data_IF_112168635880
#
_entry.id   IF_112168635880
#
_cell.length_a   1.000
_cell.length_b   1.000
_cell.length_c   1.000
_cell.angle_alpha   90.00
_cell.angle_beta   90.00
_cell.angle_gamma   90.00
#
_symmetry.space_group_name_H-M   'P 1'
#
loop_
_entity.id
_entity.type
_entity.pdbx_description
1 polymer ?
#
# COMPACT_ATOMS: atom_id res chain seq x y z
N UNK A 1 49.99 65.94 29.48
CA UNK A 1 50.63 64.20 29.35
C UNK A 1 49.40 63.12 29.15
N UNK A 2 50.00 62.96 28.23
CA UNK A 2 49.22 61.83 27.13
C UNK A 2 49.74 60.43 28.10
N UNK A 3 48.52 59.88 28.43
CA UNK A 3 48.49 58.03 28.43
C UNK A 3 47.45 57.40 27.90
N UNK A 4 48.09 57.07 26.44
CA UNK A 4 46.97 55.96 25.50
C UNK A 4 47.19 54.68 26.37
N UNK A 5 45.58 54.10 26.29
CA UNK A 5 45.32 53.32 26.92
C UNK A 5 45.23 52.37 25.69
N UNK A 6 46.40 50.86 25.55
CA UNK A 6 45.78 49.81 24.35
C UNK A 6 44.58 49.40 25.00
N UNK A 7 43.64 48.63 24.63
CA UNK A 7 43.04 47.60 25.65
C UNK A 7 42.47 46.79 23.91
N UNK A 8 43.05 45.33 24.31
CA UNK A 8 42.85 44.40 23.23
C UNK A 8 41.60 43.54 22.73
N UNK A 9 41.34 43.66 21.32
CA UNK A 9 40.18 42.80 20.78
C UNK A 9 40.46 41.20 21.13
N UNK A 10 39.74 40.73 21.59
CA UNK A 10 39.53 39.19 22.13
C UNK A 10 38.86 38.91 21.41
N UNK A 11 39.45 37.81 19.96
CA UNK A 11 38.21 37.42 18.74
C UNK A 11 38.51 36.13 19.70
N UNK A 12 36.77 35.97 20.00
CA UNK A 12 36.67 34.43 20.27
C UNK A 12 36.39 33.65 18.74
N UNK A 13 36.87 32.64 18.21
CA UNK A 13 37.05 31.58 17.15
C UNK A 13 36.09 30.60 17.69
N UNK A 14 34.51 31.13 17.75
CA UNK A 14 33.57 29.93 17.98
C UNK A 14 33.83 28.74 16.67
N UNK A 15 34.80 27.78 17.06
CA UNK A 15 34.69 26.36 16.64
C UNK A 15 33.39 25.41 16.28
N UNK A 16 32.73 25.92 15.44
CA UNK A 16 31.66 24.83 15.09
C UNK A 16 32.18 23.79 15.14
N UNK A 17 31.49 22.60 16.03
CA UNK A 17 31.69 21.16 16.36
C UNK A 17 30.45 21.07 15.79
N UNK A 18 30.70 20.75 14.44
CA UNK A 18 29.73 19.72 12.71
C UNK A 18 30.05 18.62 13.42
N UNK A 19 29.57 17.76 14.58
CA UNK A 19 29.16 16.30 14.84
C UNK A 19 28.77 15.83 13.55
N UNK A 20 29.13 15.47 12.27
CA UNK A 20 29.10 14.47 11.26
C UNK A 20 29.75 12.96 12.32
N UNK A 21 28.11 12.55 12.71
CA UNK A 21 28.09 11.36 13.15
C UNK A 21 27.64 10.10 11.69
N UNK A 22 28.58 10.15 11.95
CA UNK A 22 28.76 9.26 10.36
C UNK A 22 27.97 7.84 11.22
N UNK A 23 26.63 7.24 10.63
CA UNK A 23 26.06 5.88 11.01
C UNK A 23 26.75 5.12 10.67
N UNK A 24 27.44 4.28 11.80
CA UNK A 24 28.23 3.11 11.48
C UNK A 24 27.14 2.49 11.23
N UNK A 25 27.21 1.75 9.64
CA UNK A 25 26.75 0.71 9.51
C UNK A 25 26.13 -0.38 10.12
N UNK A 26 25.41 -0.46 10.82
CA UNK A 26 25.19 -2.25 11.14
C UNK A 26 25.49 -3.34 10.29
N UNK A 27 26.62 -3.66 10.95
CA UNK A 27 27.15 -5.07 10.55
C UNK A 27 26.25 -6.21 11.48
N UNK A 28 25.09 -6.62 10.78
CA UNK A 28 24.54 -7.75 11.80
C UNK A 28 22.91 -7.13 11.36
N UNK A 29 22.09 -8.80 12.09
CA UNK A 29 20.49 -8.18 12.47
C UNK A 29 20.46 -7.47 13.53
N UNK A 30 19.40 -7.21 13.31
CA UNK A 30 18.79 -6.19 14.36
C UNK A 30 17.75 -6.94 15.16
N UNK A 31 17.70 -6.52 15.89
CA UNK A 31 16.29 -7.11 17.12
C UNK A 31 15.18 -6.46 17.07
N UNK A 32 14.27 -7.04 16.10
CA UNK A 32 12.68 -6.95 16.90
C UNK A 32 12.50 -7.44 17.87
N UNK A 33 11.45 -6.77 18.66
CA UNK A 33 10.60 -7.62 19.94
C UNK A 33 9.99 -6.30 20.02
N UNK A 34 8.29 -7.51 20.19
CA UNK A 34 7.47 -6.91 21.31
C UNK A 34 7.19 -6.76 22.40
N UNK A 35 7.32 -5.86 23.41
CA UNK A 35 6.93 -5.94 24.77
C UNK A 35 5.86 -5.43 25.00
N UNK A 36 5.41 -5.72 26.37
CA UNK A 36 3.93 -5.58 26.72
C UNK A 36 4.45 -4.49 28.33
N UNK A 37 4.25 -3.20 28.50
CA UNK A 37 4.55 -2.09 29.17
C UNK A 37 3.01 -1.19 29.51
N UNK A 38 2.60 -1.84 30.96
CA UNK A 38 1.24 -0.83 31.25
C UNK A 38 0.40 -1.32 30.50
N UNK A 39 0.07 -2.42 30.07
CA UNK A 39 -1.22 -3.00 29.78
C UNK A 39 -0.96 -2.44 28.00
N UNK A 40 0.34 -1.99 27.40
CA UNK A 40 0.27 -1.67 25.71
C UNK A 40 1.21 -2.73 25.11
N UNK A 41 0.90 -2.78 24.09
CA UNK A 41 1.81 -3.41 22.81
C UNK A 41 3.00 -2.24 22.25
N UNK A 42 4.08 -2.57 22.63
CA UNK A 42 4.98 -1.93 21.66
C UNK A 42 5.99 -2.08 20.68
N UNK A 43 6.28 -2.06 19.78
CA UNK A 43 7.25 -2.99 19.13
C UNK A 43 8.46 -2.05 18.93
N UNK A 44 9.71 -2.84 19.70
CA UNK A 44 11.09 -2.01 19.15
C UNK A 44 12.07 -2.91 18.14
N UNK A 45 13.17 -1.99 17.28
CA UNK A 45 13.93 -2.56 16.42
C UNK A 45 15.00 -1.99 17.29
N UNK A 46 16.26 -2.59 17.31
CA UNK A 46 17.48 -2.21 17.66
C UNK A 46 17.35 -1.51 19.12
N UNK A 47 16.57 -2.16 19.84
CA UNK A 47 16.08 -1.77 21.21
C UNK A 47 15.71 -0.26 21.44
N UNK A 48 15.04 0.41 20.25
CA UNK A 48 14.38 1.80 20.12
C UNK A 48 12.47 1.37 19.77
N UNK A 49 12.03 2.36 20.50
CA UNK A 49 10.43 2.04 20.28
C UNK A 49 10.42 2.13 18.46
N UNK A 50 9.52 1.56 17.95
CA UNK A 50 9.09 1.89 16.75
C UNK A 50 7.78 1.62 16.34
N UNK A 51 7.30 2.42 15.43
CA UNK A 51 5.47 2.56 15.23
C UNK A 51 6.28 1.98 13.88
N UNK A 52 5.43 1.62 13.19
CA UNK A 52 5.63 0.85 11.68
C UNK A 52 4.56 1.86 10.98
N UNK A 53 5.81 2.85 10.43
CA UNK A 53 5.09 4.00 9.03
C UNK A 53 5.46 3.24 7.46
N UNK A 54 4.45 2.06 7.55
CA UNK A 54 4.82 1.46 6.21
C UNK A 54 4.20 1.37 5.16
N UNK A 55 4.38 1.03 3.88
CA UNK A 55 3.64 0.69 2.78
C UNK A 55 4.08 -0.66 2.33
N UNK A 56 3.08 -2.02 1.94
CA UNK A 56 2.84 -2.72 0.80
C UNK A 56 3.56 -2.11 -0.50
N UNK A 57 5.07 -2.85 -0.87
CA UNK A 57 5.66 -2.40 -1.94
C UNK A 57 6.55 -3.51 -2.41
N UNK A 58 6.00 -4.09 -3.70
CA UNK A 58 6.44 -5.63 -4.40
C UNK A 58 7.29 -4.81 -5.58
N UNK A 59 6.77 -3.46 -6.27
CA UNK A 59 7.44 -3.52 -7.48
C UNK A 59 7.66 -1.54 -6.96
N UNK A 60 6.94 -0.99 -6.10
CA UNK A 60 6.99 0.52 -5.91
C UNK A 60 8.61 1.02 -5.55
N UNK A 61 8.04 2.82 -5.77
CA UNK A 61 9.54 3.77 -5.26
C UNK A 61 9.82 3.13 -4.01
N UNK A 62 11.09 2.78 -3.75
CA UNK A 62 11.07 2.70 -1.96
C UNK A 62 11.85 3.87 -1.68
N UNK A 63 12.52 4.64 -2.50
CA UNK A 63 13.02 6.10 -2.55
C UNK A 63 12.38 6.64 -1.94
N UNK A 64 11.19 7.00 -2.64
CA UNK A 64 10.18 7.83 -2.65
C UNK A 64 9.13 7.35 -0.74
N UNK A 65 9.27 6.23 -0.82
CA UNK A 65 8.64 5.90 0.48
C UNK A 65 9.36 6.45 1.97
N UNK A 66 10.72 6.33 1.54
CA UNK A 66 11.83 7.15 2.28
C UNK A 66 11.33 8.81 2.46
N UNK A 67 11.38 9.11 1.36
CA UNK A 67 11.05 10.88 0.75
C UNK A 67 9.91 11.12 1.46
N UNK A 68 8.87 10.54 1.44
CA UNK A 68 7.61 10.38 2.34
C UNK A 68 7.78 10.39 3.95
N UNK A 69 8.62 9.77 4.63
CA UNK A 69 8.52 9.71 5.67
C UNK A 69 8.32 8.48 6.35
N UNK A 70 7.96 7.69 5.36
CA UNK A 70 7.91 5.96 5.63
C UNK A 70 9.14 5.33 6.47
N UNK A 71 9.50 4.38 7.10
CA UNK A 71 10.02 3.49 8.12
C UNK A 71 10.72 2.04 7.35
N UNK A 72 9.67 1.82 6.63
CA UNK A 72 9.53 0.53 6.28
C UNK A 72 8.74 -0.06 5.32
N UNK A 73 8.93 -0.90 4.61
CA UNK A 73 7.67 -1.47 3.77
C UNK A 73 7.70 -3.25 3.99
N UNK A 74 6.34 -3.70 3.34
CA UNK A 74 6.26 -4.75 3.17
C UNK A 74 6.21 -5.65 2.02
N UNK A 75 7.16 -6.83 1.50
CA UNK A 75 6.70 -7.77 0.35
C UNK A 75 6.01 -9.05 0.55
N UNK A 76 5.54 -9.50 -0.34
CA UNK A 76 4.86 -10.87 -0.54
C UNK A 76 5.87 -12.29 -0.29
N UNK A 77 6.82 -12.38 -0.71
CA UNK A 77 8.12 -13.00 -1.11
C UNK A 77 9.11 -12.58 -0.99
N UNK A 78 10.59 -13.92 -1.12
CA UNK A 78 11.92 -13.50 -0.51
C UNK A 78 12.69 -13.25 -2.36
N UNK A 79 11.96 -14.24 -2.94
CA UNK A 79 12.52 -13.06 -4.68
C UNK A 79 11.03 -13.60 -5.81
N UNK A 80 11.02 -11.96 -6.50
CA UNK A 80 9.82 -11.69 -6.72
C UNK A 80 10.01 -11.76 -7.95
N UNK A 81 11.26 -12.15 -9.18
CA UNK A 81 11.33 -12.65 -10.24
C UNK A 81 11.57 -11.56 -10.56
N UNK A 82 12.21 -10.58 -10.04
CA UNK A 82 12.62 -8.74 -10.55
C UNK A 82 13.98 -8.38 -9.98
N UNK A 83 13.83 -9.05 -8.80
CA UNK A 83 14.63 -8.63 -7.36
C UNK A 83 14.82 -9.73 -6.41
N UNK A 84 15.98 -10.32 -6.44
CA UNK A 84 16.27 -11.23 -5.01
C UNK A 84 16.12 -10.66 -3.71
N UNK A 85 15.59 -11.42 -2.25
CA UNK A 85 15.74 -10.77 -1.28
C UNK A 85 16.58 -10.07 -0.63
N UNK A 86 17.87 -10.37 -1.10
CA UNK A 86 18.99 -9.66 -0.81
C UNK A 86 18.93 -8.43 -0.92
N UNK A 87 18.80 -8.16 -2.23
CA UNK A 87 18.41 -6.44 -3.46
C UNK A 87 17.51 -5.66 -2.89
N UNK A 88 16.43 -6.39 -2.07
CA UNK A 88 14.77 -5.68 -1.85
C UNK A 88 15.73 -5.24 -0.54
N UNK A 89 16.46 -6.14 0.65
CA UNK A 89 16.62 -5.83 1.73
C UNK A 89 17.87 -4.81 1.43
N UNK A 90 18.91 -5.02 0.63
CA UNK A 90 19.87 -4.25 0.81
C UNK A 90 19.69 -2.47 0.41
N UNK A 91 18.36 -2.42 -0.72
CA UNK A 91 18.25 -1.53 -0.90
C UNK A 91 16.82 -0.74 0.26
N UNK A 92 16.27 -1.29 1.00
CA UNK A 92 15.70 -0.79 2.04
C UNK A 92 16.98 -0.25 3.30
N UNK A 93 18.03 -0.75 3.45
CA UNK A 93 19.07 -0.46 4.36
C UNK A 93 19.87 0.72 3.76
N UNK A 94 19.97 0.57 2.47
CA UNK A 94 20.47 2.12 1.92
C UNK A 94 19.35 3.28 1.50
N UNK A 95 18.33 2.71 2.22
CA UNK A 95 17.52 4.39 2.02
C UNK A 95 17.00 4.39 3.65
N UNK A 96 17.79 3.64 4.61
CA UNK A 96 16.74 3.54 6.24
C UNK A 96 15.43 3.27 6.63
N UNK A 97 15.30 2.20 5.93
CA UNK A 97 14.02 1.40 5.75
C UNK A 97 14.21 -0.09 6.35
N UNK A 98 13.26 -0.27 7.18
CA UNK A 98 13.20 -1.83 7.88
C UNK A 98 12.22 -2.60 6.97
N UNK A 99 11.76 -4.01 6.47
CA UNK A 99 11.34 -4.96 5.66
C UNK A 99 10.37 -5.85 6.80
N UNK A 100 9.46 -5.92 6.55
CA UNK A 100 8.69 -6.92 6.67
C UNK A 100 8.98 -8.19 5.77
N UNK A 101 9.34 -9.29 5.47
CA UNK A 101 10.09 -9.67 4.30
C UNK A 101 8.75 -11.10 4.23
N UNK A 102 7.79 -11.22 3.02
CA UNK A 102 6.97 -11.70 3.21
C UNK A 102 7.73 -13.16 2.27
N UNK A 103 6.71 -14.41 2.99
CA UNK A 103 7.46 -15.56 2.46
C UNK A 103 6.10 -16.44 1.43
N UNK A 104 6.81 -16.79 0.55
CA UNK A 104 5.27 -17.27 -0.62
C UNK A 104 5.11 -18.71 0.28
N UNK A 105 4.00 -18.87 0.69
CA UNK A 105 3.40 -20.27 0.91
C UNK A 105 2.59 -20.48 0.04
N UNK A 106 2.23 -21.76 0.11
CA UNK A 106 0.40 -22.12 -1.09
C UNK A 106 -0.52 -22.26 -0.89
N UNK A 107 -1.01 -21.52 -1.71
CA UNK A 107 -2.46 -20.98 -1.49
C UNK A 107 -3.72 -22.53 -1.95
N UNK A 108 -4.26 -22.92 -0.95
CA UNK A 108 -5.37 -23.76 -1.37
C UNK A 108 -5.98 -23.57 -2.68
N UNK A 109 -6.83 -21.90 -2.98
CA UNK A 109 -7.18 -21.33 -3.91
C UNK A 109 -6.40 -21.63 -5.02
N UNK A 110 -5.13 -22.19 -5.37
CA UNK A 110 -4.04 -22.21 -6.41
C UNK A 110 -4.01 -24.00 -6.47
N UNK A 111 -5.26 -24.41 -5.73
CA UNK A 111 -5.24 -26.32 -6.09
C UNK A 111 -3.81 -26.68 -5.11
N UNK A 112 -3.14 -26.24 -4.02
CA UNK A 112 -2.40 -26.64 -3.39
C UNK A 112 -3.10 -27.54 -2.07
N UNK A 113 -2.79 -28.59 -1.79
CA UNK A 113 -3.44 -29.52 -0.92
C UNK A 113 -3.14 -29.80 0.37
N UNK A 114 -3.12 -29.28 1.17
CA UNK A 114 -2.37 -29.47 2.51
C UNK A 114 -2.63 -30.90 3.37
N UNK A 115 -3.23 -31.82 2.66
CA UNK A 115 -3.62 -33.13 3.15
C UNK A 115 -2.57 -33.88 2.40
N UNK A 116 -1.18 -33.57 1.20
CA UNK A 116 -0.22 -33.95 0.63
C UNK A 116 0.66 -33.71 1.40
N UNK A 117 1.12 -34.19 2.85
CA UNK A 117 2.32 -34.41 3.49
C UNK A 117 3.73 -34.02 2.53
N UNK A 118 4.15 -34.70 1.26
CA UNK A 118 4.97 -34.59 0.56
C UNK A 118 5.23 -33.23 0.58
N UNK A 119 4.12 -32.73 -0.76
CA UNK A 119 4.35 -31.25 -1.16
C UNK A 119 4.40 -30.10 0.33
N UNK A 120 3.86 -30.44 1.39
CA UNK A 120 3.84 -29.65 2.53
C UNK A 120 5.15 -29.52 3.09
N UNK A 121 6.24 -30.74 3.06
CA UNK A 121 7.22 -31.28 3.16
C UNK A 121 8.57 -30.51 2.74
N UNK A 122 8.17 -30.09 0.93
CA UNK A 122 9.10 -29.80 0.29
C UNK A 122 8.85 -28.43 0.28
N UNK A 123 7.38 -28.08 0.02
CA UNK A 123 7.46 -26.12 1.01
C UNK A 123 8.42 -25.76 1.99
N UNK A 124 8.09 -26.68 3.35
CA UNK A 124 8.96 -26.59 4.41
C UNK A 124 10.40 -26.24 3.80
N UNK A 125 11.00 -27.35 3.14
CA UNK A 125 12.26 -27.40 3.32
C UNK A 125 13.14 -26.28 2.14
N UNK A 126 11.94 -25.78 1.21
CA UNK A 126 12.35 -24.79 0.59
C UNK A 126 12.16 -23.70 1.36
N UNK A 127 11.46 -22.71 2.04
CA UNK A 127 11.40 -22.22 3.03
C UNK A 127 12.35 -21.88 3.92
N UNK A 128 12.63 -23.12 4.60
CA UNK A 128 13.82 -23.05 5.13
C UNK A 128 15.45 -22.28 4.77
N UNK A 129 15.81 -23.07 3.28
CA UNK A 129 16.96 -22.28 2.59
C UNK A 129 16.34 -20.74 2.15
N UNK A 130 15.19 -20.17 2.33
CA UNK A 130 15.27 -18.78 2.17
C UNK A 130 15.12 -17.99 3.48
N UNK A 131 14.84 -18.62 4.73
CA UNK A 131 15.34 -18.25 5.90
C UNK A 131 16.71 -18.10 6.51
N UNK A 132 17.58 -19.35 5.89
CA UNK A 132 18.82 -19.47 6.26
C UNK A 132 19.44 -18.24 5.32
N UNK A 133 18.92 -17.56 4.05
CA UNK A 133 19.94 -16.70 3.39
C UNK A 133 19.72 -15.23 3.70
N UNK A 134 18.42 -15.00 4.26
CA UNK A 134 18.28 -13.45 4.67
C UNK A 134 18.22 -13.04 6.57
N UNK A 135 18.11 -14.45 7.06
CA UNK A 135 17.83 -13.82 8.59
C UNK A 135 18.99 -13.11 9.19
N UNK A 136 20.05 -12.63 8.67
CA UNK A 136 21.04 -12.32 9.70
C UNK A 136 20.87 -10.04 8.74
N UNK A 137 20.17 -10.32 8.12
CA UNK A 137 20.14 -8.86 7.01
C UNK A 137 19.60 -8.03 8.00
N UNK A 138 20.41 -6.68 7.99
CA UNK A 138 20.07 -5.53 8.80
C UNK A 138 18.70 -5.12 8.35
N UNK A 139 18.42 -4.83 7.48
CA UNK A 139 17.26 -4.66 7.18
C UNK A 139 15.86 -5.38 7.87
N UNK A 140 16.05 -6.43 7.82
CA UNK A 140 14.90 -7.37 8.31
C UNK A 140 14.06 -7.26 9.55
N UNK A 141 13.09 -6.87 9.90
CA UNK A 141 12.50 -7.46 11.10
C UNK A 141 11.17 -7.82 11.56
N UNK A 142 10.61 -8.60 10.26
CA UNK A 142 9.29 -9.39 10.35
C UNK A 142 9.12 -10.63 9.40
N UNK A 143 9.14 -12.01 9.97
CA UNK A 143 8.72 -12.64 8.44
C UNK A 143 7.38 -13.01 8.36
N UNK A 144 6.70 -12.33 7.22
CA UNK A 144 5.66 -12.58 6.62
C UNK A 144 5.26 -13.54 6.60
N UNK A 145 4.51 -14.75 6.62
CA UNK A 145 4.50 -16.46 6.87
C UNK A 145 3.04 -16.52 5.93
N UNK A 146 3.15 -16.38 4.52
CA UNK A 146 2.22 -16.64 3.55
C UNK A 146 1.52 -15.24 3.30
N UNK A 147 0.17 -14.97 2.47
CA UNK A 147 -0.54 -14.00 2.09
C UNK A 147 -1.87 -14.56 2.04
N UNK A 148 -2.54 -14.00 2.65
CA UNK A 148 -4.50 -14.37 2.66
C UNK A 148 -4.30 -15.72 2.70
N UNK A 149 -3.91 -16.77 3.12
CA UNK A 149 -4.00 -17.85 3.29
C UNK A 149 -5.43 -18.44 3.58
N UNK A 150 -6.42 -17.69 4.08
CA UNK A 150 -7.87 -18.27 4.52
C UNK A 150 -8.30 -17.48 3.22
N UNK A 151 -8.37 -16.70 1.61
CA UNK A 151 -8.96 -16.45 1.48
C UNK A 151 -9.69 -17.43 0.49
N UNK A 152 -10.24 -17.91 -0.03
CA UNK A 152 -11.36 -19.25 -0.48
C UNK A 152 -10.61 -20.55 0.06
N UNK A 153 -10.04 -20.70 1.51
CA UNK A 153 -9.41 -21.79 1.81
C UNK A 153 -10.34 -22.39 2.80
N UNK A 154 -10.83 -23.66 2.97
CA UNK A 154 -11.02 -24.34 3.94
C UNK A 154 -10.02 -25.60 4.86
N UNK A 155 -9.12 -26.07 4.01
CA UNK A 155 -8.51 -27.12 4.93
C UNK A 155 -7.45 -26.64 6.10
N UNK A 156 -7.91 -26.40 7.20
CA UNK A 156 -7.30 -25.81 8.75
C UNK A 156 -5.66 -26.38 8.74
N UNK A 157 -4.88 -27.72 8.09
CA UNK A 157 -3.75 -28.06 7.76
C UNK A 157 -2.74 -27.07 7.51
N UNK A 158 -3.56 -25.94 6.64
CA UNK A 158 -2.41 -24.56 6.33
C UNK A 158 -1.73 -23.77 7.44
N UNK A 159 -3.02 -23.37 8.58
CA UNK A 159 -2.47 -23.17 9.95
C UNK A 159 -1.42 -23.99 10.52
N UNK A 160 -1.12 -25.30 10.70
CA UNK A 160 -0.41 -25.96 11.47
C UNK A 160 1.30 -25.93 10.54
N UNK A 161 1.31 -25.92 8.89
CA UNK A 161 2.35 -25.35 8.11
C UNK A 161 2.88 -24.05 8.23
N UNK A 162 1.77 -22.93 8.96
CA UNK A 162 2.42 -21.87 9.10
C UNK A 162 3.00 -21.53 10.72
N UNK A 163 2.53 -22.72 11.44
CA UNK A 163 3.15 -22.84 12.50
C UNK A 163 4.34 -23.26 13.10
N UNK A 164 4.73 -24.63 12.25
CA UNK A 164 5.83 -25.48 11.79
C UNK A 164 6.97 -24.34 11.13
N UNK A 165 6.67 -23.18 10.00
CA UNK A 165 7.46 -22.27 9.87
C UNK A 165 8.01 -21.73 10.69
N UNK A 166 6.62 -20.84 11.52
CA UNK A 166 7.09 -20.15 13.10
C UNK A 166 8.13 -20.76 13.99
N UNK A 167 7.70 -22.13 14.05
CA UNK A 167 8.69 -22.67 15.04
C UNK A 167 10.28 -23.00 14.89
N UNK A 168 10.17 -22.82 13.63
CA UNK A 168 11.87 -22.93 12.99
C UNK A 168 12.50 -21.65 12.27
N UNK A 169 11.51 -20.82 12.20
CA UNK A 169 12.76 -19.16 12.42
C UNK A 169 12.56 -18.61 13.56
N UNK A 170 12.28 -19.31 14.51
CA UNK A 170 12.52 -18.54 16.22
C UNK A 170 13.99 -19.75 16.33
N UNK A 171 13.84 -21.22 16.11
CA UNK A 171 14.81 -21.97 16.20
C UNK A 171 16.38 -21.06 15.81
N UNK A 172 16.27 -20.68 14.46
CA UNK A 172 17.19 -20.17 13.49
C UNK A 172 17.52 -18.70 13.51
N UNK A 173 16.67 -17.73 14.01
CA UNK A 173 16.60 -16.55 13.65
C UNK A 173 16.11 -15.94 15.09
N UNK A 174 16.49 -15.70 16.25
CA UNK A 174 16.05 -15.50 17.18
C UNK A 174 16.10 -13.87 17.32
N UNK A 175 16.34 -13.16 15.94
CA UNK A 175 16.59 -11.29 15.99
C UNK A 175 15.26 -11.54 15.47
N UNK A 176 14.51 -11.51 14.87
CA UNK A 176 12.72 -11.02 13.83
C UNK A 176 11.60 -11.89 14.24
N UNK A 177 10.87 -11.45 13.97
CA UNK A 177 9.34 -11.19 14.59
C UNK A 177 8.62 -12.31 13.41
N UNK A 178 7.61 -13.44 13.84
CA UNK A 178 7.11 -13.69 13.06
C UNK A 178 5.23 -13.46 12.98
N UNK A 179 4.56 -13.08 11.59
CA UNK A 179 3.38 -13.16 11.82
C UNK A 179 2.81 -13.52 10.50
N UNK A 180 1.55 -14.24 10.30
CA UNK A 180 0.86 -14.48 9.45
C UNK A 180 -0.11 -13.38 8.40
N UNK A 181 -0.31 -13.15 7.45
CA UNK A 181 -1.60 -12.11 7.22
C UNK A 181 -2.98 -12.84 6.44
N UNK A 182 -3.77 -12.03 7.08
CA UNK A 182 -5.23 -12.64 6.88
C UNK A 182 -6.11 -11.67 5.85
N UNK A 183 -6.71 -12.21 5.06
CA UNK A 183 -7.85 -11.40 4.37
C UNK A 183 -8.66 -10.75 5.38
N UNK A 184 -9.51 -10.18 5.88
CA UNK A 184 -9.85 -9.98 6.85
C UNK A 184 -9.98 -10.61 7.98
N UNK A 185 -10.71 -10.24 9.09
CA UNK A 185 -10.78 -10.93 10.24
C UNK A 185 -12.17 -11.58 10.72
N UNK A 186 -12.35 -12.62 11.51
CA UNK A 186 -13.16 -13.31 12.33
C UNK A 186 -13.21 -14.09 13.44
N UNK A 187 -14.73 -14.11 14.18
CA UNK A 187 -13.83 -15.21 15.25
C UNK A 187 -13.72 -16.61 15.18
N UNK A 188 -14.17 -17.20 14.58
CA UNK A 188 -13.55 -18.34 13.98
C UNK A 188 -12.69 -18.45 13.54
N UNK A 189 -11.97 -17.76 12.19
CA UNK A 189 -10.71 -17.75 12.16
C UNK A 189 -9.61 -17.76 13.19
N UNK A 190 -10.03 -16.72 13.81
CA UNK A 190 -8.57 -16.58 15.09
C UNK A 190 -9.00 -17.18 15.92
N UNK A 191 -10.39 -18.61 16.09
CA UNK A 191 -10.00 -19.32 17.03
C UNK A 191 -9.52 -20.22 16.68
N UNK A 192 -9.18 -20.73 15.10
CA UNK A 192 -8.12 -21.50 14.82
C UNK A 192 -6.87 -21.40 14.68
N UNK A 193 -6.82 -20.50 14.74
CA UNK A 193 -5.13 -19.63 14.35
C UNK A 193 -4.61 -19.44 16.01
N UNK A 194 -5.48 -19.09 16.88
CA UNK A 194 -5.25 -19.14 18.09
C UNK A 194 -4.62 -20.84 18.48
N UNK A 195 -5.60 -21.75 17.99
CA UNK A 195 -5.37 -23.13 18.27
C UNK A 195 -4.28 -23.69 17.64
N UNK A 196 -3.83 -23.38 16.41
CA UNK A 196 -2.83 -24.24 15.70
C UNK A 196 -1.94 -23.18 15.21
N UNK A 197 -1.75 -21.81 15.46
CA UNK A 197 -0.38 -21.30 15.16
C UNK A 197 -0.27 -20.26 16.43
N UNK A 198 0.34 -20.99 17.55
CA UNK A 198 0.60 -20.60 18.85
C UNK A 198 1.59 -19.72 18.64
N UNK A 199 2.45 -20.07 17.72
CA UNK A 199 3.98 -19.89 17.88
C UNK A 199 3.80 -18.47 17.28
N UNK A 200 3.28 -17.76 16.39
CA UNK A 200 3.12 -16.36 15.94
C UNK A 200 3.62 -15.07 16.73
N UNK A 201 4.39 -14.15 17.15
CA UNK A 201 3.97 -12.75 17.28
C UNK A 201 3.23 -12.25 17.73
N UNK A 202 2.40 -11.78 16.34
CA UNK A 202 1.35 -11.03 16.29
C UNK A 202 0.79 -11.61 15.31
N UNK A 203 -0.28 -11.01 14.46
CA UNK A 203 -1.40 -10.82 13.84
C UNK A 203 -1.55 -10.00 12.99
N UNK A 204 -1.58 -10.45 11.29
CA UNK A 204 -1.45 -9.50 10.25
C UNK A 204 -2.54 -9.62 9.27
N UNK A 205 -3.66 -8.40 9.78
CA UNK A 205 -4.70 -8.31 9.14
C UNK A 205 -4.85 -6.93 7.86
N UNK A 206 -5.69 -7.42 6.61
CA UNK A 206 -5.56 -6.90 5.52
C UNK A 206 -7.71 -6.61 5.22
N UNK A 207 -7.62 -5.35 5.57
CA UNK A 207 -9.08 -4.74 5.35
C UNK A 207 -8.85 -2.90 4.15
N UNK A 208 -9.92 -2.79 3.88
CA UNK A 208 -10.09 -1.83 3.01
C UNK A 208 -11.03 -1.13 3.27
N UNK A 209 -12.43 -1.05 2.68
CA UNK A 209 -13.48 -0.37 2.90
C UNK A 209 -14.12 -0.24 4.77
N UNK A 210 -14.25 -1.47 5.11
CA UNK A 210 -14.57 -1.65 6.71
C UNK A 210 -13.49 -1.91 7.78
N UNK A 211 -12.22 -1.24 7.01
CA UNK A 211 -11.39 -0.98 8.57
C UNK A 211 -11.91 -0.43 9.57
N UNK A 212 -12.63 0.75 9.62
CA UNK A 212 -13.12 1.65 10.60
C UNK A 212 -13.28 0.48 11.31
N UNK A 213 -14.12 -0.77 10.79
CA UNK A 213 -14.67 -1.34 12.10
C UNK A 213 -14.15 -2.65 12.79
N UNK A 214 -12.36 -2.43 12.31
CA UNK A 214 -11.67 -3.68 13.00
C UNK A 214 -11.39 -3.44 14.04
N UNK A 215 -11.58 -1.95 15.17
CA UNK A 215 -11.29 -2.08 16.43
C UNK A 215 -12.43 -3.26 16.94
N UNK A 216 -13.69 -3.42 16.59
CA UNK A 216 -14.46 -3.97 16.68
C UNK A 216 -14.65 -5.55 16.78
N UNK A 217 -14.27 -6.19 15.47
CA UNK A 217 -13.58 -7.75 15.09
C UNK A 217 -12.72 -7.79 15.80
N UNK A 218 -11.41 -7.15 16.18
CA UNK A 218 -11.09 -7.35 17.21
C UNK A 218 -11.44 -8.11 18.97
N UNK A 219 -11.80 -7.25 19.44
CA UNK A 219 -12.71 -7.36 20.73
C UNK A 219 -13.76 -8.93 20.74
N UNK A 220 -14.85 -8.92 19.27
CA UNK A 220 -15.35 -10.10 18.94
C UNK A 220 -14.85 -11.26 19.40
N UNK A 221 -13.73 -11.37 18.45
CA UNK A 221 -12.76 -12.43 18.16
C UNK A 221 -12.01 -12.74 19.64
N UNK A 222 -11.62 -11.82 20.61
CA UNK A 222 -11.10 -12.00 21.52
C UNK A 222 -9.73 -12.45 21.24
N UNK A 223 -8.70 -11.16 20.49
CA UNK A 223 -7.05 -11.20 20.05
C UNK A 223 -6.94 -10.32 21.26
N UNK A 224 -5.71 -11.53 21.93
CA UNK A 224 -5.33 -10.64 22.95
C UNK A 224 -3.53 -10.30 22.72
N UNK A 225 -3.26 -10.10 22.00
CA UNK A 225 -1.59 -10.30 21.64
C UNK A 225 -1.93 -9.19 20.06
N UNK A 226 -0.29 -8.37 19.65
CA UNK A 226 -0.28 -7.52 19.25
C UNK A 226 -1.02 -7.75 17.81
N UNK A 227 -1.39 -6.53 17.06
CA UNK A 227 -1.82 -7.00 15.51
C UNK A 227 -1.08 -5.92 14.77
N UNK A 228 -1.22 -5.53 13.41
CA UNK A 228 -1.14 -4.56 12.43
C UNK A 228 -1.72 -4.94 11.27
N UNK A 229 -2.25 -3.64 11.10
CA UNK A 229 -2.88 -3.04 9.21
C UNK A 229 -2.09 -3.69 8.47
N UNK A 230 -1.73 -4.80 7.65
CA UNK A 230 -0.62 -5.36 6.47
C UNK A 230 -0.90 -4.52 4.99
N UNK A 231 -3.07 -4.25 5.05
CA UNK A 231 -3.09 -3.81 3.65
C UNK A 231 -4.10 -3.21 4.01
N UNK A 232 -4.33 -1.93 3.63
CA UNK A 232 -5.11 -0.79 3.53
C UNK A 232 -5.12 0.38 3.25
N UNK A 233 -5.96 0.72 2.24
CA UNK A 233 -5.91 1.85 1.53
C UNK A 233 -7.53 2.27 0.17
N UNK A 234 -7.55 2.35 -0.96
CA UNK A 234 -8.77 2.22 -1.19
C UNK A 234 -9.71 1.24 -1.22
N UNK A 235 -10.89 1.55 -1.71
CA UNK A 235 -12.37 0.74 -1.61
C UNK A 235 -12.09 -0.60 -1.90
N UNK A 236 -12.35 -1.65 -1.91
CA UNK A 236 -12.42 -3.13 -3.03
C UNK A 236 -13.35 -2.71 -3.86
N UNK A 237 -12.56 -3.41 -5.13
CA UNK A 237 -13.54 -3.31 -6.04
C UNK A 237 -15.13 -3.95 -6.19
N UNK A 238 -14.88 -4.85 -4.86
CA UNK A 238 -16.23 -5.49 -4.52
C UNK A 238 -17.06 -5.01 -3.20
N UNK A 239 -16.24 -3.66 -2.83
CA UNK A 239 -17.17 -2.93 -1.77
C UNK A 239 -17.93 -1.50 -2.41
N UNK A 240 -17.65 -1.64 -3.69
CA UNK A 240 -18.51 -0.20 -4.71
C UNK A 240 -19.81 -0.53 -5.14
N UNK A 241 -20.71 0.61 -5.32
CA UNK A 241 -21.75 0.30 -6.24
C UNK A 241 -21.17 -0.11 -7.92
N UNK A 242 -22.06 -0.81 -8.78
CA UNK A 242 -21.98 -1.02 -9.86
C UNK A 242 -22.62 -0.49 -10.72
N UNK A 243 -22.44 -0.41 -12.38
CA UNK A 243 -23.68 0.39 -13.09
C UNK A 243 -24.35 -0.94 -13.63
N UNK A 244 -25.70 -0.73 -14.72
CA UNK A 244 -26.06 -1.74 -14.98
C UNK A 244 -25.96 -3.08 -15.65
N UNK A 245 -24.55 -2.81 -16.49
CA UNK A 245 -23.90 -3.85 -17.00
C UNK A 245 -23.06 -4.16 -16.48
N UNK A 246 -22.72 -3.88 -14.73
CA UNK A 246 -21.77 -5.06 -13.60
C UNK A 246 -20.49 -4.50 -13.59
N UNK A 247 -20.30 -2.96 -13.98
CA UNK A 247 -19.00 -2.27 -14.12
C UNK A 247 -18.65 -1.72 -12.69
N UNK A 248 -17.90 -1.81 -12.12
CA UNK A 248 -17.48 -1.09 -10.27
C UNK A 248 -17.00 0.33 -10.57
N UNK A 249 -17.78 1.22 -10.01
CA UNK A 249 -17.93 2.43 -9.94
C UNK A 249 -16.76 3.00 -8.80
N UNK A 250 -15.61 3.53 -9.43
CA UNK A 250 -14.05 3.76 -8.57
C UNK A 250 -14.31 5.13 -8.48
N UNK A 251 -13.68 5.29 -7.12
CA UNK A 251 -13.81 6.69 -6.16
C UNK A 251 -12.47 7.48 -7.39
N UNK A 252 -12.94 8.76 -7.36
CA UNK A 252 -11.98 9.63 -8.07
C UNK A 252 -10.54 9.71 -7.25
N UNK A 253 -9.12 10.39 -7.27
CA UNK A 253 -8.32 10.65 -6.28
C UNK A 253 -8.40 10.86 -4.92
N UNK A 254 -9.02 12.76 -5.02
CA UNK A 254 -9.54 13.05 -3.72
C UNK A 254 -10.47 12.31 -2.92
N UNK A 255 -11.32 11.62 -3.22
CA UNK A 255 -11.92 10.98 -2.77
C UNK A 255 -11.63 9.59 -2.13
N UNK A 256 -10.42 9.05 -2.50
CA UNK A 256 -9.25 8.26 -2.42
C UNK A 256 -9.04 8.98 -0.44
N UNK A 257 -8.31 10.12 -1.01
CA UNK A 257 -7.29 10.64 -0.20
C UNK A 257 -8.06 10.77 1.06
N UNK A 258 -9.07 11.34 0.54
CA UNK A 258 -10.02 11.77 2.29
C UNK A 258 -10.21 9.81 2.74
N UNK A 259 -10.75 9.15 2.37
CA UNK A 259 -10.74 7.46 2.54
C UNK A 259 -9.40 7.03 3.18
N UNK A 260 -8.70 7.21 3.09
CA UNK A 260 -6.89 6.88 3.43
C UNK A 260 -7.12 7.53 4.89
N UNK A 261 -7.10 8.77 4.69
CA UNK A 261 -6.78 9.53 6.01
C UNK A 261 -7.99 9.76 7.22
N UNK A 262 -9.46 9.15 7.02
CA UNK A 262 -10.99 8.88 7.91
C UNK A 262 -10.18 7.22 8.41
N UNK A 263 -10.39 6.56 7.63
CA UNK A 263 -9.55 4.94 7.73
C UNK A 263 -8.33 4.80 8.55
N UNK A 264 -7.13 5.30 8.54
CA UNK A 264 -5.71 5.71 9.51
C UNK A 264 -6.28 5.94 11.18
N UNK A 265 -7.32 7.63 10.95
CA UNK A 265 -8.17 8.21 12.30
C UNK A 265 -8.82 7.43 12.68
N UNK A 266 -9.70 6.73 12.68
CA UNK A 266 -10.50 5.65 13.09
C UNK A 266 -9.86 4.61 13.36
N UNK A 267 -9.21 3.83 12.97
CA UNK A 267 -8.71 2.20 13.15
C UNK A 267 -7.45 2.02 13.63
N UNK A 268 -6.56 2.88 13.02
CA UNK A 268 -5.02 2.82 13.26
C UNK A 268 -4.36 3.17 14.33
N UNK A 269 -4.67 4.89 14.39
CA UNK A 269 -3.99 6.21 15.48
C UNK A 269 -4.32 5.91 16.66
N UNK A 270 -5.98 5.34 17.02
CA UNK A 270 -6.25 5.62 17.93
C UNK A 270 -5.79 4.02 18.85
N UNK A 271 -5.15 2.98 18.54
CA UNK A 271 -5.12 1.99 18.78
C UNK A 271 -3.63 1.48 19.15
N UNK A 272 -2.92 2.02 19.64
CA UNK A 272 -1.40 2.28 19.65
C UNK A 272 -1.50 1.20 21.16
N UNK A 273 -2.57 0.89 21.56
CA UNK A 273 -2.62 -0.63 22.87
C UNK A 273 -2.46 -1.60 22.40
N UNK A 274 -2.53 -1.83 21.03
CA UNK A 274 -2.59 -3.27 20.66
C UNK A 274 -1.77 -3.49 19.09
N UNK A 275 -2.53 -2.01 17.99
CA UNK A 275 -1.67 -2.14 16.94
C UNK A 275 -0.70 -1.69 17.01
N UNK A 276 0.46 -2.16 16.22
CA UNK A 276 2.08 -1.68 16.08
C UNK A 276 2.37 -0.86 14.64
N UNK A 277 1.00 -0.72 14.04
CA UNK A 277 1.36 -0.01 12.96
C UNK A 277 0.70 -0.12 11.75
N UNK A 278 1.22 -0.19 10.45
CA UNK A 278 0.64 -0.35 8.99
C UNK A 278 1.09 -0.34 8.24
N UNK A 279 0.80 -1.14 6.81
CA UNK A 279 1.37 -1.12 5.97
C UNK A 279 0.34 -0.69 4.75
N UNK A 280 0.30 0.63 4.59
CA UNK A 280 -0.43 0.94 3.37
C UNK A 280 -0.91 0.26 1.79
N UNK A 281 -1.56 0.34 0.92
CA UNK A 281 -1.35 -0.53 -0.49
C UNK A 281 -1.97 -0.01 -1.25
N UNK A 282 -1.80 0.15 -2.71
CA UNK A 282 -0.55 0.12 -3.00
C UNK A 282 0.85 0.73 -3.38
N UNK A 283 1.65 1.45 -2.41
CA UNK A 283 2.35 2.12 -2.82
C UNK A 283 3.33 2.11 -3.95
N UNK A 284 2.61 1.89 -5.25
CA UNK A 284 3.34 2.37 -6.59
C UNK A 284 1.88 2.06 -7.70
N UNK A 285 2.35 1.57 -8.81
CA UNK A 285 0.87 1.26 -9.81
C UNK A 285 1.10 -0.15 -9.81
N UNK A 286 -0.58 -0.84 -10.51
CA UNK A 286 -0.67 -1.95 -10.67
C UNK A 286 -1.93 -2.11 -11.20
N UNK A 287 -1.94 -2.62 -12.73
CA UNK A 287 -3.19 -2.86 -13.23
C UNK A 287 -4.24 -3.68 -12.43
N UNK A 288 -5.27 -3.48 -11.86
CA UNK A 288 -6.14 -4.06 -11.03
C UNK A 288 -7.89 -3.49 -11.36
N UNK A 289 -8.58 -4.60 -12.03
CA UNK A 289 -10.13 -3.53 -12.41
C UNK A 289 -9.35 -2.33 -13.21
N UNK A 290 -8.96 -1.27 -13.07
CA UNK A 290 -8.44 -0.09 -13.63
C UNK A 290 -6.90 0.15 -13.53
N UNK A 291 -6.10 0.66 -14.29
CA UNK A 291 -5.12 1.00 -14.19
C UNK A 291 -4.48 2.03 -13.13
N UNK A 292 -5.80 2.89 -12.32
CA UNK A 292 -5.54 3.82 -11.39
C UNK A 292 -6.47 2.96 -9.96
N UNK A 293 -6.78 2.13 -10.31
CA UNK A 293 -7.75 1.11 -8.68
C UNK A 293 -7.24 1.38 -7.33
N UNK A 294 -6.26 0.94 -7.10
CA UNK A 294 -5.25 0.34 -5.52
C UNK A 294 -4.13 1.16 -5.77
N UNK A 295 -3.38 1.35 -6.64
CA UNK A 295 -1.85 2.29 -6.92
C UNK A 295 -2.37 3.65 -6.48
N UNK A 296 -1.26 4.58 -5.65
CA UNK A 296 -1.53 6.02 -5.79
C UNK A 296 -0.27 6.67 -5.79
N UNK A 297 0.17 5.96 -6.94
CA UNK A 297 1.02 6.48 -8.19
C UNK A 297 0.12 5.99 -9.67
N UNK A 298 0.50 7.37 -10.67
CA UNK A 298 0.11 6.81 -11.90
C UNK A 298 1.32 5.86 -12.71
N UNK A 299 1.16 5.12 -13.65
CA UNK A 299 2.03 4.51 -14.71
C UNK A 299 3.39 5.12 -14.68
N UNK A 300 3.24 6.80 -15.08
CA UNK A 300 4.26 7.76 -15.72
C UNK A 300 5.31 8.14 -14.43
N UNK A 301 4.41 7.55 -13.05
CA UNK A 301 5.20 7.92 -11.56
C UNK A 301 4.78 9.18 -10.59
N UNK A 302 3.98 9.88 -11.55
CA UNK A 302 3.25 10.64 -10.74
C UNK A 302 2.41 10.20 -9.17
N UNK A 303 2.70 11.12 -8.23
CA UNK A 303 2.27 10.77 -7.26
C UNK A 303 0.61 11.67 -6.97
N UNK A 304 -0.03 10.67 -6.23
CA UNK A 304 -1.38 10.92 -5.91
C UNK A 304 -1.81 12.00 -4.87
N UNK A 305 -3.07 12.34 -4.30
CA UNK A 305 -3.20 12.89 -3.13
C UNK A 305 -3.44 12.22 -1.87
N UNK A 306 -3.62 10.55 -2.14
CA UNK A 306 -3.25 9.58 -1.45
C UNK A 306 -1.67 9.31 -0.54
N UNK A 307 -0.78 9.89 -1.44
CA UNK A 307 0.77 10.27 -1.24
C UNK A 307 0.83 10.90 -0.35
N UNK A 308 0.32 12.56 -0.56
CA UNK A 308 -0.28 13.57 0.44
C UNK A 308 -0.83 13.49 1.87
N UNK A 309 -1.46 12.45 1.76
CA UNK A 309 -2.03 12.27 2.61
C UNK A 309 -1.69 11.18 3.52
N UNK A 310 -0.80 10.01 3.01
CA UNK A 310 0.44 9.09 3.71
C UNK A 310 1.83 10.04 4.32
N UNK A 311 2.07 11.46 3.77
CA UNK A 311 3.28 12.10 4.42
C UNK A 311 2.05 13.00 5.37
N UNK A 312 1.42 13.38 5.26
CA UNK A 312 0.66 13.87 6.38
C UNK A 312 0.34 13.13 7.57
N UNK A 313 0.07 11.99 7.52
CA UNK A 313 -0.31 10.62 8.03
C UNK A 313 1.32 10.97 9.12
N UNK A 314 2.63 10.76 8.03
CA UNK A 314 3.54 10.14 8.82
C UNK A 314 4.17 11.21 9.49
N UNK A 315 4.49 12.66 8.86
CA UNK A 315 5.04 13.72 9.40
C UNK A 315 4.26 14.75 10.47
N UNK A 316 2.95 14.82 10.29
CA UNK A 316 2.34 15.37 10.90
C UNK A 316 2.31 17.28 9.99
N UNK A 317 2.36 17.24 8.62
CA UNK A 317 2.12 18.17 8.45
C UNK A 317 2.39 18.09 6.55
N UNK A 318 1.69 18.71 6.09
CA UNK A 318 1.66 18.64 4.78
C UNK A 318 2.92 18.55 3.47
N UNK A 319 2.67 17.98 2.83
CA UNK A 319 4.12 17.51 1.82
C UNK A 319 4.01 19.41 0.97
N UNK A 320 5.25 20.04 0.97
CA UNK A 320 5.38 21.51 0.19
C UNK A 320 4.77 21.82 -0.88
N UNK A 321 4.51 20.68 -2.30
CA UNK A 321 3.56 20.39 -2.92
C UNK A 321 2.76 19.66 -2.60
N UNK A 322 1.45 20.08 -2.75
CA UNK A 322 0.27 19.21 -2.38
C UNK A 322 -0.57 19.07 -4.13
N UNK A 323 -0.78 17.74 -4.09
CA UNK A 323 -1.56 16.92 -5.47
C UNK A 323 -2.37 17.78 -5.90
N UNK A 324 -2.87 18.52 -7.23
CA UNK A 324 -3.99 18.47 -7.44
C UNK A 324 -5.69 18.13 -7.01
N UNK A 325 -6.22 18.63 -6.70
CA UNK A 325 -7.47 18.20 -5.82
C UNK A 325 -8.64 17.85 -7.04
N UNK A 326 -9.47 17.11 -6.79
CA UNK A 326 -10.80 16.94 -8.02
C UNK A 326 -12.00 16.76 -7.43
N UNK A 327 -12.93 18.17 -7.23
CA UNK A 327 -14.18 18.70 -6.60
C UNK A 327 -15.80 17.53 -7.96
N UNK A 328 -15.71 17.78 -8.94
CA UNK A 328 -16.46 16.76 -9.77
C UNK A 328 -15.87 16.47 -11.01
N UNK A 329 -16.43 15.55 -11.19
CA UNK A 329 -16.38 14.78 -12.59
C UNK A 329 -17.67 14.24 -13.30
N UNK A 330 -17.74 14.70 -14.85
CA UNK A 330 -19.21 14.69 -15.28
C UNK A 330 -18.90 14.11 -17.06
N UNK A 331 -20.06 13.20 -17.28
CA UNK A 331 -20.40 13.16 -18.93
C UNK A 331 -21.49 13.20 -19.23
N UNK A 332 -21.97 14.57 -20.01
CA UNK A 332 -23.06 14.78 -20.61
C UNK A 332 -23.94 15.28 -18.77
N UNK A 333 -23.45 16.34 -18.41
CA UNK A 333 -23.97 16.43 -17.48
C UNK A 333 -24.24 15.35 -15.64
N UNK A 334 -23.54 13.83 -16.36
CA UNK A 334 -24.41 12.76 -15.74
C UNK A 334 -22.98 12.14 -15.12
N UNK A 335 -22.99 11.48 -13.72
CA UNK A 335 -21.95 11.20 -13.17
C UNK A 335 -21.92 9.64 -13.31
N UNK A 336 -21.16 9.12 -12.45
CA UNK A 336 -20.66 7.58 -13.05
C UNK A 336 -22.31 6.72 -12.28
N UNK A 337 -22.56 7.08 -11.56
CA UNK A 337 -23.86 6.48 -10.73
C UNK A 337 -25.32 6.79 -11.49
N UNK A 338 -24.98 7.11 -12.37
CA UNK A 338 -26.46 7.60 -13.62
C UNK A 338 -26.55 6.54 -14.16
N UNK A 339 -25.71 5.50 -14.57
CA UNK A 339 -25.75 4.55 -15.71
C UNK A 339 -25.42 5.74 -17.09
N UNK A 340 -24.44 6.02 -17.31
CA UNK A 340 -24.69 6.82 -18.57
C UNK A 340 -24.68 5.83 -20.14
N UNK A 341 -25.06 6.24 -20.75
CA UNK A 341 -25.54 5.69 -22.13
C UNK A 341 -25.34 6.69 -23.42
N UNK A 342 -24.70 5.97 -24.11
CA UNK A 342 -24.39 6.86 -25.35
C UNK A 342 -24.77 6.39 -26.60
N UNK A 343 -24.53 6.71 -27.98
CA UNK A 343 -25.16 6.09 -29.34
C UNK A 343 -23.87 6.02 -30.02
N UNK A 344 -23.43 5.15 -30.68
CA UNK A 344 -22.35 5.66 -31.57
C UNK A 344 -21.64 6.09 -32.53
N UNK A 345 -20.63 6.23 -32.27
CA UNK A 345 -20.07 7.72 -33.35
C UNK A 345 -20.82 9.45 -33.30
N UNK A 346 -21.47 9.28 -32.23
CA UNK A 346 -22.17 10.69 -31.92
C UNK A 346 -21.05 11.19 -31.10
N UNK A 347 -20.77 12.68 -30.90
CA UNK A 347 -20.59 13.17 -30.26
C UNK A 347 -20.75 13.53 -28.72
N UNK A 348 -19.90 13.80 -27.35
CA UNK A 348 -20.43 13.89 -26.08
C UNK A 348 -19.21 15.07 -25.29
N UNK A 349 -19.78 15.09 -24.28
CA UNK A 349 -19.01 16.42 -23.75
C UNK A 349 -18.69 15.35 -22.28
N UNK A 350 -17.28 15.91 -21.75
CA UNK A 350 -17.30 15.62 -20.23
C UNK A 350 -16.16 16.51 -19.91
N UNK A 351 -16.71 16.89 -18.68
CA UNK A 351 -16.07 17.66 -17.94
C UNK A 351 -15.47 17.73 -16.17
N UNK A 352 -14.31 18.07 -16.14
CA UNK A 352 -13.80 17.54 -14.62
C UNK A 352 -13.48 19.01 -13.93
N UNK A 353 -14.10 19.68 -12.56
CA UNK A 353 -13.46 20.41 -12.04
C UNK A 353 -12.38 20.18 -10.81
N UNK A 354 -11.08 20.70 -10.81
CA UNK A 354 -10.07 20.51 -10.22
C UNK A 354 -9.40 22.00 -9.84
N UNK A 355 -8.56 22.05 -8.81
CA UNK A 355 -8.02 22.54 -8.61
C UNK A 355 -6.71 22.22 -7.46
N UNK A 356 -5.28 23.51 -7.71
CA UNK A 356 -4.00 22.68 -7.26
C UNK A 356 -4.19 23.75 -6.39
N UNK A 357 -3.76 23.65 -5.03
CA UNK A 357 -3.26 23.79 -3.55
C UNK A 357 -2.72 24.83 -3.21
N UNK A 358 -1.38 24.97 -4.35
CA UNK A 358 -0.47 25.89 -4.59
C UNK A 358 -0.53 26.90 -6.03
N UNK A 359 -1.60 26.60 -6.50
CA UNK A 359 -1.87 27.36 -7.67
C UNK A 359 -0.84 27.13 -8.85
N UNK A 360 -0.28 25.98 -9.37
CA UNK A 360 0.21 24.99 -9.87
C UNK A 360 -0.78 25.48 -11.42
N UNK A 361 -0.22 25.62 -12.77
CA UNK A 361 -0.82 25.52 -13.93
C UNK A 361 -1.53 24.16 -14.38
N UNK A 362 -2.62 23.93 -14.72
CA UNK A 362 -2.53 22.27 -14.64
C UNK A 362 -3.17 21.66 -16.09
N UNK A 363 -2.66 20.35 -16.08
CA UNK A 363 -2.74 20.16 -17.50
C UNK A 363 -3.24 18.73 -17.81
N UNK A 364 -4.23 18.50 -18.51
CA UNK A 364 -5.35 17.44 -18.56
C UNK A 364 -5.11 16.47 -19.98
N UNK A 365 -5.06 15.31 -19.21
CA UNK A 365 -5.12 14.43 -20.40
C UNK A 365 -6.23 12.91 -19.94
N UNK A 366 -6.89 12.67 -21.28
CA UNK A 366 -8.03 12.03 -21.30
C UNK A 366 -7.76 10.72 -22.39
N UNK A 367 -8.76 9.85 -21.91
CA UNK A 367 -8.40 8.46 -22.15
C UNK A 367 -9.58 7.88 -22.36
N UNK A 368 -10.31 6.64 -23.74
CA UNK A 368 -11.20 6.10 -23.72
C UNK A 368 -10.64 4.49 -23.60
N UNK A 369 -10.89 3.89 -22.62
CA UNK A 369 -10.52 2.21 -22.56
C UNK A 369 -11.51 1.28 -23.02
N UNK A 370 -11.91 0.16 -23.41
CA UNK A 370 -13.20 -1.32 -23.11
C UNK A 370 -13.25 -1.19 -21.56
N UNK A 371 -14.05 -1.40 -21.10
CA UNK A 371 -13.91 -2.00 -19.99
C UNK A 371 -13.38 -3.21 -19.60
N UNK A 372 -12.49 -3.62 -18.40
CA UNK A 372 -11.89 -4.63 -18.13
C UNK A 372 -12.32 -5.97 -18.20
N UNK A 373 -12.11 -7.29 -19.39
CA UNK A 373 -12.53 -8.29 -19.10
C UNK A 373 -11.75 -9.45 -18.29
N UNK A 374 -9.94 -8.95 -18.78
CA UNK A 374 -9.39 -9.79 -17.73
C UNK A 374 -9.10 -9.82 -16.30
N UNK A 375 -10.19 -10.44 -15.44
CA UNK A 375 -10.48 -10.16 -14.29
C UNK A 375 -10.23 -11.07 -13.60
N UNK A 376 -8.81 -10.66 -12.73
CA UNK A 376 -8.30 -11.64 -11.21
C UNK A 376 -9.04 -11.61 -10.39
N UNK A 377 -8.59 -12.32 -9.03
CA UNK A 377 -9.08 -12.55 -8.28
C UNK A 377 -7.37 -12.33 -6.62
N UNK A 378 -7.88 -11.72 -5.69
CA UNK A 378 -6.46 -11.76 -4.74
C UNK A 378 -5.59 -11.42 -5.19
N UNK A 379 -5.24 -10.08 -5.62
CA UNK A 379 -4.20 -9.28 -6.45
C UNK A 379 -3.65 -10.66 -7.10
N UNK A 380 -4.36 -10.90 -8.35
CA UNK A 380 -3.67 -11.75 -9.23
C UNK A 380 -3.24 -10.71 -10.52
N UNK A 381 -2.77 -11.17 -11.70
CA UNK A 381 -2.18 -10.46 -12.65
C UNK A 381 -3.26 -9.90 -13.19
N UNK A 382 -3.73 -8.87 -14.03
CA UNK A 382 -4.60 -8.43 -15.13
C UNK A 382 -3.92 -7.34 -16.22
N UNK A 383 -4.42 -7.73 -17.42
CA UNK A 383 -3.58 -6.93 -18.53
C UNK A 383 -4.68 -5.90 -18.36
N UNK A 384 -3.74 -4.77 -18.68
CA UNK A 384 -4.58 -3.14 -19.11
C UNK A 384 -5.32 -2.99 -20.14
N UNK A 385 -6.50 -2.75 -20.75
CA UNK A 385 -7.43 -2.59 -21.95
C UNK A 385 -6.26 -1.32 -22.46
N UNK A 386 -6.28 -1.35 -23.69
CA UNK A 386 -5.64 -0.80 -24.84
C UNK A 386 -7.14 0.67 -25.22
N UNK A 387 -5.88 1.53 -24.70
CA UNK A 387 -6.79 3.10 -24.99
C UNK A 387 -7.20 3.43 -26.32
N UNK A 388 -8.31 3.73 -26.73
CA UNK A 388 -8.61 4.03 -28.25
C UNK A 388 -8.10 5.39 -28.41
N UNK A 389 -7.32 5.58 -29.51
CA UNK A 389 -7.17 6.78 -29.79
C UNK A 389 -7.58 7.56 -30.87
N UNK A 390 -7.99 8.69 -31.13
CA UNK A 390 -8.22 9.60 -32.09
C UNK A 390 -9.70 10.13 -32.14
N UNK A 391 -10.41 10.11 -30.67
CA UNK A 391 -11.99 10.09 -30.00
C UNK A 391 -11.92 11.56 -29.62
N UNK A 392 -10.60 12.44 -28.87
CA UNK A 392 -10.82 13.86 -28.34
C UNK A 392 -11.07 14.36 -29.88
N UNK A 393 -11.67 15.93 -29.76
CA UNK A 393 -11.32 17.15 -30.73
C UNK A 393 -10.97 17.90 -29.51
N UNK A 394 -9.69 18.84 -30.32
CA UNK A 394 -8.97 20.07 -29.85
C UNK A 394 -7.78 19.50 -28.78
N UNK A 395 -7.73 20.88 -28.31
CA UNK A 395 -6.55 20.37 -27.49
C UNK A 395 -7.10 19.96 -25.82
N UNK A 396 -6.21 19.31 -25.10
CA UNK A 396 -6.65 18.94 -23.56
C UNK A 396 -7.19 19.66 -22.92
N UNK A 397 -8.23 20.07 -22.27
CA UNK A 397 -8.63 21.02 -20.99
C UNK A 397 -9.17 20.41 -20.10
N UNK A 398 -9.72 21.35 -19.13
CA UNK A 398 -11.15 20.48 -18.14
C UNK A 398 -12.04 20.34 -18.98
N UNK A 399 -12.57 20.80 -19.75
CA UNK A 399 -13.56 20.12 -20.47
C UNK A 399 -13.40 19.73 -22.13
N UNK A 400 -14.03 18.84 -22.56
CA UNK A 400 -13.19 17.98 -23.80
C UNK A 400 -14.58 17.60 -24.41
N UNK A 401 -14.48 17.61 -25.65
CA UNK A 401 -15.67 16.98 -26.49
C UNK A 401 -15.06 15.62 -27.12
N UNK A 402 -15.61 14.92 -27.62
CA UNK A 402 -14.92 13.44 -27.59
C UNK A 402 -16.29 12.23 -28.93
N UNK A 403 -15.77 11.41 -29.63
CA UNK A 403 -16.78 10.96 -30.45
C UNK A 403 -16.72 9.67 -29.55
N UNK A 404 -17.99 9.33 -29.26
CA UNK A 404 -18.05 7.97 -28.95
C UNK A 404 -17.54 6.68 -29.74
N UNK A 405 -17.02 5.56 -29.26
CA UNK A 405 -16.86 4.56 -29.85
C UNK A 405 -17.67 3.90 -31.01
N UNK A 406 -17.05 3.57 -31.90
CA UNK A 406 -17.97 3.19 -33.33
C UNK A 406 -18.67 1.30 -32.54
N UNK A 407 -18.03 0.71 -31.69
CA UNK A 407 -18.73 -0.55 -31.42
C UNK A 407 -19.49 -0.45 -30.00
N UNK A 408 -20.41 -1.45 -30.07
CA UNK A 408 -21.23 -1.41 -29.06
C UNK A 408 -20.94 -2.13 -27.83
N UNK A 409 -21.02 -1.35 -26.49
CA UNK A 409 -20.14 -2.14 -25.55
C UNK A 409 -19.72 -1.03 -24.37
N UNK A 410 -19.11 -1.91 -23.13
CA UNK A 410 -18.71 -0.96 -21.74
C UNK A 410 -17.68 -0.36 -21.94
N UNK A 411 -17.62 0.81 -22.16
CA UNK A 411 -15.83 1.32 -22.06
C UNK A 411 -15.97 2.50 -20.59
N UNK A 412 -15.02 2.83 -20.54
CA UNK A 412 -14.75 3.30 -19.14
C UNK A 412 -14.26 5.05 -19.52
N UNK A 413 -14.41 6.29 -19.35
CA UNK A 413 -13.62 7.38 -19.95
C UNK A 413 -12.43 7.41 -18.79
N UNK A 414 -11.68 8.20 -18.67
CA UNK A 414 -10.26 8.59 -18.22
C UNK A 414 -9.97 10.04 -17.92
N UNK A 415 -9.86 10.33 -16.71
CA UNK A 415 -8.95 12.09 -16.90
C UNK A 415 -8.13 12.00 -15.80
N UNK A 416 -7.08 12.83 -16.32
CA UNK A 416 -5.55 12.90 -15.59
C UNK A 416 -5.87 14.19 -15.25
N UNK A 417 -5.33 14.99 -14.42
CA UNK A 417 -5.13 15.83 -14.15
C UNK A 417 -3.33 16.53 -13.29
N UNK A 418 -2.63 17.29 -14.61
CA UNK A 418 -1.10 17.21 -13.76
C UNK A 418 -1.06 18.39 -13.71
N UNK A 419 -0.08 18.54 -12.16
CA UNK A 419 0.56 19.66 -11.93
C UNK A 419 2.23 20.49 -12.57
N UNK A 420 2.26 19.40 -13.42
CA UNK A 420 3.79 19.79 -14.08
C UNK A 420 4.82 19.70 -13.00
N UNK A 421 4.68 19.12 -11.33
CA UNK A 421 5.71 19.31 -10.73
C UNK A 421 6.08 17.64 -10.01
N UNK A 422 4.91 16.65 -10.59
CA UNK A 422 5.11 15.04 -10.23
C UNK A 422 3.80 14.93 -9.56
N UNK A 423 3.18 15.52 -9.69
CA UNK A 423 1.86 15.27 -8.54
C UNK A 423 0.59 14.96 -9.88
N UNK A 424 0.02 14.06 -10.50
CA UNK A 424 -1.02 13.83 -10.80
C UNK A 424 -2.85 13.32 -10.22
N UNK A 425 -3.93 14.48 -10.28
CA UNK A 425 -5.69 13.61 -9.60
C UNK A 425 -5.54 13.00 -11.05
N UNK A 426 -6.50 12.00 -10.56
CA UNK A 426 -7.58 10.89 -11.45
C UNK A 426 -8.83 10.72 -10.83
N UNK A 427 -9.80 10.47 -12.19
CA UNK A 427 -11.11 9.78 -12.21
C UNK A 427 -11.46 9.46 -13.39
N UNK A 428 -12.56 8.58 -13.08
CA UNK A 428 -13.29 8.22 -14.70
C UNK A 428 -14.91 7.93 -14.47
N UNK A 429 -15.47 7.83 -15.25
CA UNK A 429 -16.66 7.25 -15.26
C UNK A 429 -16.80 6.24 -16.31
N UNK A 430 -17.04 5.45 -16.21
CA UNK A 430 -17.67 3.94 -17.01
C UNK A 430 -19.04 4.49 -17.65
N UNK A 431 -19.36 4.05 -19.02
CA UNK A 431 -20.17 4.36 -19.95
C UNK A 431 -20.43 3.48 -21.00
N UNK A 432 -21.39 3.23 -21.44
CA UNK A 432 -22.10 2.20 -22.39
C UNK A 432 -22.50 2.98 -23.35
N UNK A 433 -22.01 2.14 -24.45
CA UNK A 433 -21.97 2.37 -25.72
C UNK A 433 -23.43 1.85 -26.56
N UNK A 434 -24.57 2.31 -26.96
CA UNK A 434 -25.61 1.76 -27.82
C UNK A 434 -25.37 2.05 -29.50
N UNK A 435 -25.97 1.03 -29.83
CA UNK A 435 -26.59 1.58 -31.64
C UNK A 435 -27.15 1.79 -32.01
#
# INVERSE_FOLDING_TARGET
MKKTIFLTLLSSLLLSCTSNTSQEKVQGPVKAEIKQENGKYQLYVGGEPFWIKGAGLEFGNVEKLAEHGGNSFRTWRTDNGKESGKEVLDRAQANGLYVTMGIDVARERHGFDYNDEAAVAEQFERIKKEIQLYKDHPALIIWAIGNELNLRATNPKVWNAVNQISEYIHEVDPNHLTTTTLAGIGKELVDDIKERVPDIDLLSIQMYADLPNLPRYIEESNWQKPYMVTEWGATGHWEVPKTEWGAPIELNSSAKADAYLERYQKAIEPHKDQCIGSYVFLWGQKQERTPTWYGIFLESGEETESVDVMHYIWNGEWPENRTPSLDSFLLEGQTAYDNVYLETGKSYTAQVASTDPDGDALEYKWEIMPESKDLGDGGDFESTPEAIPGLFEGEPAAEVTFKAPSESGAYRLFVYVFDGKGHAAHANIPFFVKD
#
